data_IF_676156960104
#
_entry.id   IF_676156960104
#
_cell.length_a   1.000
_cell.length_b   1.000
_cell.length_c   1.000
_cell.angle_alpha   90.00
_cell.angle_beta   90.00
_cell.angle_gamma   90.00
#
_symmetry.space_group_name_H-M   'P 1'
#
loop_
_entity.id
_entity.type
_entity.pdbx_description
1 polymer ?
#
# COMPACT_ATOMS: atom_id res chain seq x y z
N UNK A 1 -33.97 -55.19 60.95
CA UNK A 1 -32.69 -55.89 59.90
C UNK A 1 -31.51 -55.17 59.98
N UNK A 2 -31.00 -55.53 61.08
CA UNK A 2 -30.63 -57.14 61.76
C UNK A 2 -29.50 -57.89 60.62
N UNK A 3 -28.14 -57.31 60.20
CA UNK A 3 -27.31 -58.31 61.26
C UNK A 3 -25.82 -57.85 60.52
N UNK A 4 -24.90 -57.36 60.98
CA UNK A 4 -23.77 -57.86 62.04
C UNK A 4 -22.60 -58.58 61.85
N UNK A 5 -21.41 -58.46 62.07
CA UNK A 5 -20.02 -58.82 61.86
C UNK A 5 -19.16 -58.48 60.70
N UNK A 6 -18.08 -58.57 60.91
CA UNK A 6 -16.93 -58.93 61.41
C UNK A 6 -15.94 -57.78 61.80
N UNK A 7 -15.73 -57.36 62.85
CA UNK A 7 -14.71 -56.65 63.67
C UNK A 7 -13.21 -57.51 63.65
N UNK A 8 -11.97 -57.94 63.49
CA UNK A 8 -10.89 -58.36 63.84
C UNK A 8 -9.82 -58.44 62.82
N UNK A 9 -9.10 -57.30 62.76
CA UNK A 9 -7.58 -57.50 62.26
C UNK A 9 -7.05 -56.24 63.12
N UNK A 10 -6.46 -56.49 64.59
CA UNK A 10 -5.54 -55.93 65.10
C UNK A 10 -4.32 -56.19 65.13
N UNK A 11 -3.20 -54.79 65.01
CA UNK A 11 -2.50 -55.22 64.94
C UNK A 11 -0.94 -55.60 63.95
N UNK A 12 -0.71 -55.40 63.31
CA UNK A 12 0.99 -55.27 63.20
C UNK A 12 1.23 -54.15 62.49
N UNK A 13 1.16 -52.85 63.54
CA UNK A 13 2.41 -51.75 63.76
C UNK A 13 3.84 -52.40 64.33
N UNK A 14 4.20 -52.91 62.93
CA UNK A 14 5.59 -53.21 63.49
C UNK A 14 6.37 -51.78 63.78
N UNK A 15 6.38 -51.20 64.40
CA UNK A 15 7.31 -50.40 64.96
C UNK A 15 8.88 -50.30 64.55
N UNK A 16 9.03 -50.52 63.33
CA UNK A 16 10.72 -50.51 63.10
C UNK A 16 11.14 -49.56 63.39
N UNK A 17 11.91 -49.98 64.45
CA UNK A 17 12.99 -49.00 65.01
C UNK A 17 14.37 -48.95 63.67
N UNK A 18 13.63 -47.22 63.17
CA UNK A 18 13.76 -46.77 62.33
C UNK A 18 15.65 -45.86 62.61
N UNK A 19 16.69 -46.54 63.33
CA UNK A 19 18.18 -45.98 63.14
C UNK A 19 18.04 -45.27 62.34
N UNK A 20 18.28 -43.82 62.21
CA UNK A 20 18.25 -42.59 61.37
C UNK A 20 19.65 -43.04 60.38
N UNK A 21 18.81 -43.62 59.16
CA UNK A 21 20.37 -43.70 58.15
C UNK A 21 20.70 -42.58 57.66
N UNK A 22 21.66 -41.61 57.99
CA UNK A 22 22.08 -40.43 57.38
C UNK A 22 22.09 -40.94 56.36
N UNK A 23 21.60 -39.71 55.55
CA UNK A 23 21.40 -39.36 54.02
C UNK A 23 23.18 -39.84 53.64
N UNK A 24 22.69 -40.64 52.53
CA UNK A 24 24.52 -41.25 52.10
C UNK A 24 24.57 -39.61 50.73
N UNK A 25 25.60 -39.33 50.88
CA UNK A 25 25.74 -38.42 50.09
C UNK A 25 25.65 -38.78 48.34
N UNK A 26 25.68 -40.42 48.15
CA UNK A 26 26.04 -40.41 47.15
C UNK A 26 23.77 -40.48 46.90
N UNK A 27 23.26 -40.36 47.73
CA UNK A 27 21.54 -40.35 47.70
C UNK A 27 21.27 -38.90 47.11
N UNK A 28 22.36 -37.98 47.76
CA UNK A 28 22.02 -36.64 47.18
C UNK A 28 22.71 -36.60 46.46
N UNK A 29 23.11 -36.83 45.75
CA UNK A 29 24.33 -36.77 44.10
C UNK A 29 23.01 -36.72 43.41
N UNK A 30 22.17 -38.45 43.42
CA UNK A 30 21.75 -38.82 42.38
C UNK A 30 20.31 -38.09 42.46
N UNK A 31 19.69 -37.55 44.01
CA UNK A 31 18.22 -36.49 43.83
C UNK A 31 18.65 -34.90 42.89
N UNK A 32 20.12 -35.23 42.81
CA UNK A 32 20.34 -33.65 42.62
C UNK A 32 20.74 -33.56 41.10
N UNK A 33 21.08 -34.86 40.36
CA UNK A 33 21.32 -35.00 39.27
C UNK A 33 19.87 -35.10 38.30
N UNK A 34 18.87 -36.08 39.03
CA UNK A 34 17.35 -36.38 38.51
C UNK A 34 17.04 -34.98 38.42
N UNK A 35 16.79 -34.00 39.35
CA UNK A 35 16.06 -32.75 40.10
C UNK A 35 16.66 -31.77 38.77
N UNK A 36 17.88 -32.07 38.47
CA UNK A 36 18.95 -31.41 37.39
C UNK A 36 18.04 -31.42 36.11
N UNK A 37 17.59 -32.43 35.89
CA UNK A 37 17.51 -33.10 34.29
C UNK A 37 15.70 -32.54 34.07
N UNK A 38 15.39 -32.96 35.16
CA UNK A 38 13.83 -32.03 35.40
C UNK A 38 13.83 -30.43 35.35
N UNK A 39 14.20 -30.01 36.18
CA UNK A 39 14.46 -28.56 35.56
C UNK A 39 14.84 -28.01 34.19
N UNK A 40 15.71 -28.68 33.72
CA UNK A 40 16.25 -28.73 32.73
C UNK A 40 15.35 -28.99 31.47
N UNK A 41 14.45 -29.97 31.40
CA UNK A 41 13.86 -30.38 30.69
C UNK A 41 12.63 -29.23 30.88
N UNK A 42 11.84 -28.66 32.13
CA UNK A 42 10.97 -27.70 32.12
C UNK A 42 11.34 -26.10 31.29
N UNK A 43 12.79 -26.16 31.64
CA UNK A 43 13.15 -25.02 31.07
C UNK A 43 13.01 -24.95 29.87
N UNK A 44 13.45 -25.84 28.93
CA UNK A 44 13.73 -25.89 27.66
C UNK A 44 11.68 -25.72 26.99
N UNK A 45 10.92 -26.41 27.33
CA UNK A 45 9.55 -26.64 27.07
C UNK A 45 8.58 -24.68 27.08
N UNK A 46 9.47 -24.42 28.44
CA UNK A 46 9.34 -22.83 29.09
C UNK A 46 9.32 -22.06 27.82
N UNK A 47 10.84 -21.93 27.70
CA UNK A 47 11.99 -21.72 26.13
C UNK A 47 11.30 -21.33 24.63
N UNK A 48 10.41 -22.65 24.54
CA UNK A 48 9.40 -22.84 23.07
C UNK A 48 8.50 -21.89 23.11
N UNK A 49 7.87 -22.58 24.39
CA UNK A 49 6.60 -21.47 24.56
C UNK A 49 6.47 -20.66 24.37
N UNK A 50 7.68 -19.69 24.80
CA UNK A 50 7.46 -18.18 24.91
C UNK A 50 7.94 -17.87 23.26
N UNK A 51 9.08 -18.58 22.77
CA UNK A 51 9.44 -18.04 21.63
C UNK A 51 7.64 -18.57 20.55
N UNK A 52 7.43 -19.66 20.67
CA UNK A 52 6.14 -19.46 19.97
C UNK A 52 4.91 -18.46 19.88
N UNK A 53 4.73 -18.10 21.14
CA UNK A 53 3.59 -17.01 21.65
C UNK A 53 4.40 -15.72 21.09
N UNK A 54 5.50 -15.58 21.15
CA UNK A 54 6.17 -14.25 20.25
C UNK A 54 6.43 -14.58 18.85
N UNK A 55 6.28 -15.38 18.23
CA UNK A 55 6.22 -15.13 16.67
C UNK A 55 4.49 -15.39 16.58
N UNK A 56 4.09 -15.44 17.13
CA UNK A 56 2.44 -15.58 16.97
C UNK A 56 1.87 -14.17 17.12
N UNK A 57 2.31 -13.40 18.13
CA UNK A 57 2.26 -12.14 18.27
C UNK A 57 3.01 -11.44 17.26
N UNK A 58 4.00 -11.11 16.69
CA UNK A 58 4.56 -10.86 15.69
C UNK A 58 3.47 -11.08 14.45
N UNK A 59 3.59 -12.36 13.58
CA UNK A 59 2.40 -12.51 12.65
C UNK A 59 0.80 -11.76 12.89
N UNK A 60 0.47 -11.61 13.90
CA UNK A 60 -1.07 -11.23 14.04
C UNK A 60 -0.77 -9.67 14.00
N UNK A 61 0.64 -8.82 14.59
CA UNK A 61 0.75 -7.54 14.77
C UNK A 61 0.94 -6.92 12.85
N UNK A 62 1.83 -8.09 12.31
CA UNK A 62 1.69 -7.62 10.79
C UNK A 62 0.45 -7.70 10.08
N UNK A 63 -0.09 -8.95 10.33
CA UNK A 63 -0.98 -8.96 9.69
C UNK A 63 -2.23 -7.68 9.80
N UNK A 64 -2.16 -7.02 10.94
CA UNK A 64 -3.11 -6.06 11.29
C UNK A 64 -2.59 -4.88 10.79
N UNK A 65 -1.15 -4.92 10.75
CA UNK A 65 -0.82 -3.44 9.89
C UNK A 65 -0.63 -3.55 8.52
N UNK A 66 -1.01 -4.85 7.92
CA UNK A 66 -1.14 -4.64 6.61
C UNK A 66 -2.68 -4.64 6.32
N UNK A 67 -3.51 -5.08 7.02
CA UNK A 67 -5.31 -4.93 7.04
C UNK A 67 -5.02 -3.42 7.49
N UNK A 68 -4.66 -2.29 8.19
CA UNK A 68 -4.77 -1.21 8.50
C UNK A 68 -4.72 -0.58 7.35
N UNK A 69 -3.13 -0.51 6.72
CA UNK A 69 -2.49 -0.63 5.57
C UNK A 69 -3.32 -0.24 3.87
N UNK A 70 -4.07 -1.57 3.75
CA UNK A 70 -4.67 -1.85 2.77
C UNK A 70 -5.87 -1.20 2.75
N UNK A 71 -6.63 -0.97 4.13
CA UNK A 71 -7.76 -0.41 4.37
C UNK A 71 -8.21 1.14 3.72
N UNK A 72 -6.67 1.71 4.65
CA UNK A 72 -6.19 2.78 4.46
C UNK A 72 -6.29 3.38 3.00
N UNK A 73 -5.35 2.72 2.27
CA UNK A 73 -5.43 2.96 0.64
C UNK A 73 -6.48 2.72 0.28
N UNK A 74 -7.35 1.60 0.36
CA UNK A 74 -8.81 1.21 -0.02
C UNK A 74 -9.63 2.54 -0.38
N UNK A 75 -9.59 3.19 1.28
CA UNK A 75 -10.77 4.66 1.33
C UNK A 75 -10.03 5.75 0.20
N UNK A 76 -8.96 5.99 0.64
CA UNK A 76 -8.41 6.91 -0.62
C UNK A 76 -8.46 6.62 -2.38
N UNK A 77 -9.11 5.11 -2.57
CA UNK A 77 -9.01 4.58 -3.85
C UNK A 77 -10.65 5.33 -3.76
N UNK A 78 -11.43 4.92 -3.26
CA UNK A 78 -13.28 5.24 -2.63
C UNK A 78 -12.96 6.66 -3.32
N UNK A 79 -12.26 7.41 -2.53
CA UNK A 79 -12.69 8.79 -2.63
C UNK A 79 -12.31 9.38 -3.72
N UNK A 80 -11.31 8.92 -4.32
CA UNK A 80 -10.33 9.05 -6.06
C UNK A 80 -11.54 9.49 -6.90
N UNK A 81 -11.56 10.71 -7.86
CA UNK A 81 -11.46 11.05 -8.63
C UNK A 81 -11.49 10.07 -9.92
N UNK A 82 -10.14 9.93 -9.84
CA UNK A 82 -9.26 9.11 -11.25
C UNK A 82 -8.27 8.45 -10.86
N UNK A 83 -8.01 7.55 -11.21
CA UNK A 83 -6.97 6.24 -10.49
C UNK A 83 -6.24 5.99 -12.42
N UNK A 84 -4.80 6.13 -12.48
CA UNK A 84 -3.92 5.97 -13.71
C UNK A 84 -3.95 4.23 -14.11
N UNK A 85 -4.02 3.70 -15.01
CA UNK A 85 -3.96 2.15 -15.28
C UNK A 85 -2.18 2.14 -15.24
N UNK A 86 -1.54 0.77 -15.12
CA UNK A 86 -0.02 0.57 -15.29
C UNK A 86 0.36 1.11 -16.31
N UNK A 87 -0.20 1.00 -17.52
CA UNK A 87 0.52 1.32 -18.54
C UNK A 87 0.61 3.30 -18.91
N UNK A 88 0.17 3.77 -17.89
CA UNK A 88 0.16 5.72 -17.70
C UNK A 88 1.52 5.64 -16.65
N UNK A 89 1.88 4.26 -15.66
CA UNK A 89 2.60 4.46 -14.40
C UNK A 89 4.04 3.82 -14.83
N UNK A 90 3.99 3.00 -15.66
CA UNK A 90 5.31 2.18 -15.77
C UNK A 90 5.06 2.72 -17.42
N UNK A 91 5.78 3.70 -17.86
CA UNK A 91 6.14 3.98 -19.69
C UNK A 91 7.00 2.80 -20.14
N UNK A 92 6.53 1.59 -20.91
CA UNK A 92 7.42 1.15 -21.81
C UNK A 92 7.14 2.41 -23.27
N UNK A 93 7.87 2.84 -23.70
CA UNK A 93 7.53 3.77 -24.76
C UNK A 93 6.70 3.28 -25.73
N UNK A 94 6.51 2.19 -25.86
CA UNK A 94 6.18 1.44 -26.87
C UNK A 94 4.26 1.69 -26.60
N UNK A 95 4.03 1.49 -25.56
CA UNK A 95 2.19 1.41 -24.94
C UNK A 95 2.27 2.61 -24.08
N UNK A 96 1.88 3.84 -25.02
CA UNK A 96 1.58 5.41 -24.24
C UNK A 96 0.07 5.06 -23.97
N UNK A 97 -0.12 5.99 -23.04
CA UNK A 97 -1.18 6.12 -22.09
C UNK A 97 -2.13 6.76 -23.47
N UNK A 98 -3.21 5.47 -23.33
CA UNK A 98 -3.92 5.85 -24.37
C UNK A 98 -4.88 6.96 -23.88
N UNK A 99 -5.28 7.71 -25.03
CA UNK A 99 -6.09 9.39 -24.85
C UNK A 99 -5.15 10.74 -24.54
N UNK A 100 -3.62 10.18 -24.44
CA UNK A 100 -3.02 11.55 -24.29
C UNK A 100 -2.02 11.30 -26.14
N UNK A 101 -3.15 11.69 -26.76
CA UNK A 101 -2.64 11.74 -27.74
C UNK A 101 -2.66 13.57 -28.48
N UNK A 102 -1.41 13.81 -28.09
CA UNK A 102 -1.29 15.83 -28.43
C UNK A 102 -2.10 15.39 -29.76
N UNK A 103 -2.95 16.15 -30.44
CA UNK A 103 -3.35 16.39 -31.94
C UNK A 103 -2.64 17.69 -32.39
N UNK A 104 -1.36 18.53 -31.49
CA UNK A 104 -1.47 19.66 -31.94
C UNK A 104 0.14 19.41 -32.66
N UNK A 105 1.14 17.81 -32.45
CA UNK A 105 2.24 17.88 -32.23
C UNK A 105 2.81 17.26 -32.95
N UNK A 106 2.02 16.16 -33.34
CA UNK A 106 2.40 15.04 -34.57
C UNK A 106 3.55 14.48 -33.84
N UNK A 107 4.20 14.59 -32.74
CA UNK A 107 5.34 13.69 -32.14
C UNK A 107 5.02 13.10 -31.05
N UNK A 108 5.61 12.07 -31.15
CA UNK A 108 5.28 10.76 -30.02
C UNK A 108 4.58 10.80 -28.54
N UNK A 109 3.40 9.92 -28.60
CA UNK A 109 2.92 9.94 -27.24
C UNK A 109 3.17 10.74 -26.20
N UNK A 110 2.93 11.25 -25.11
CA UNK A 110 3.66 11.82 -24.53
C UNK A 110 3.97 10.46 -23.17
N UNK A 111 5.18 10.44 -23.04
CA UNK A 111 5.19 9.05 -22.46
C UNK A 111 4.99 9.78 -20.98
N UNK A 112 4.65 8.54 -20.42
CA UNK A 112 4.85 7.82 -18.50
C UNK A 112 3.96 9.80 -17.71
N UNK A 113 2.72 9.63 -16.98
CA UNK A 113 2.43 10.58 -16.10
C UNK A 113 3.78 10.70 -15.51
N UNK A 114 4.49 9.91 -14.88
CA UNK A 114 5.71 9.93 -13.82
C UNK A 114 6.82 10.42 -14.62
N UNK A 115 7.01 10.23 -16.16
CA UNK A 115 8.39 11.28 -16.54
C UNK A 115 8.24 12.79 -16.60
N UNK A 116 6.75 13.03 -16.54
CA UNK A 116 6.64 14.52 -16.04
C UNK A 116 6.98 14.63 -14.66
N UNK A 117 6.58 13.92 -13.74
CA UNK A 117 6.82 14.21 -12.61
C UNK A 117 8.35 13.55 -11.99
N UNK A 118 8.82 15.07 -11.82
CA UNK A 118 10.20 14.59 -11.43
C UNK A 118 10.08 13.88 -9.99
N UNK A 119 11.37 13.64 -9.62
CA UNK A 119 11.87 13.53 -8.29
C UNK A 119 11.08 12.26 -7.55
N UNK A 120 10.11 11.04 -8.18
CA UNK A 120 10.52 9.92 -7.79
C UNK A 120 12.31 9.50 -7.69
N UNK A 121 12.28 8.82 -6.41
CA UNK A 121 13.87 8.53 -6.21
C UNK A 121 13.83 7.00 -7.09
N UNK A 122 15.25 6.78 -7.44
CA UNK A 122 15.20 5.65 -8.47
C UNK A 122 15.24 4.50 -7.55
N UNK A 123 15.07 4.04 -6.45
CA UNK A 123 14.91 3.22 -5.58
C UNK A 123 13.32 2.90 -5.03
N UNK A 124 12.95 3.60 -5.68
CA UNK A 124 11.07 3.56 -5.53
C UNK A 124 10.50 3.14 -6.76
N UNK A 125 9.45 2.15 -6.89
CA UNK A 125 8.97 1.86 -7.81
C UNK A 125 7.42 1.89 -7.45
N UNK A 126 7.05 2.79 -8.36
CA UNK A 126 5.78 3.23 -8.65
C UNK A 126 4.44 2.60 -8.48
N UNK A 127 3.33 2.28 -8.00
CA UNK A 127 2.49 1.44 -8.27
C UNK A 127 1.06 2.31 -8.05
N UNK A 128 0.42 2.97 -7.60
CA UNK A 128 -0.63 3.87 -7.76
C UNK A 128 -0.62 4.93 -7.90
N UNK A 129 -1.40 5.68 -8.80
CA UNK A 129 -1.21 7.09 -8.91
C UNK A 129 -2.77 7.30 -9.33
N UNK A 130 -3.08 8.46 -8.19
CA UNK A 130 -4.51 8.75 -8.52
C UNK A 130 -4.76 10.26 -8.32
N UNK A 131 -5.84 11.38 -8.75
CA UNK A 131 -6.23 11.84 -8.38
C UNK A 131 -7.54 11.86 -7.12
N UNK A 132 -7.33 12.63 -5.96
CA UNK A 132 -8.34 12.29 -4.86
C UNK A 132 -8.67 14.25 -4.98
N UNK A 133 -10.24 14.63 -4.30
CA UNK A 133 -10.67 15.50 -3.47
C UNK A 133 -9.55 15.58 -1.99
N UNK A 134 -9.14 16.89 -1.69
CA UNK A 134 -8.43 17.55 -0.40
C UNK A 134 -8.98 18.69 -0.03
N UNK A 135 -8.80 19.15 1.36
CA UNK A 135 -9.37 19.92 1.67
C UNK A 135 -8.18 21.21 1.61
N UNK A 136 -9.02 22.35 1.01
CA UNK A 136 -8.15 23.55 1.22
C UNK A 136 -7.08 23.82 1.99
N UNK A 137 -5.91 23.99 2.04
CA UNK A 137 -4.56 24.12 2.70
C UNK A 137 -4.75 25.14 3.60
N UNK A 138 -5.95 25.42 4.63
CA UNK A 138 -6.30 26.76 5.57
C UNK A 138 -5.86 26.01 6.94
N UNK A 139 -4.64 27.28 7.45
CA UNK A 139 -4.44 27.27 8.65
C UNK A 139 -5.60 27.59 9.72
N UNK A 140 -6.40 26.54 10.12
CA UNK A 140 -7.60 26.99 10.81
C UNK A 140 -7.28 26.28 12.31
N UNK A 141 -6.38 25.97 12.54
CA UNK A 141 -6.51 24.72 13.82
C UNK A 141 -4.77 24.43 14.01
N UNK A 142 -3.47 25.15 13.73
CA UNK A 142 -2.27 25.45 13.71
C UNK A 142 -1.76 23.61 12.83
N UNK A 143 -2.76 23.15 12.64
CA UNK A 143 -2.46 21.60 11.61
C UNK A 143 -1.00 22.07 10.80
N UNK A 144 -1.15 23.20 10.42
CA UNK A 144 -0.48 23.79 9.13
C UNK A 144 0.36 24.31 9.32
N UNK A 145 2.10 24.28 9.05
CA UNK A 145 3.20 24.94 9.29
C UNK A 145 2.68 26.58 9.13
N UNK A 146 3.91 27.26 9.91
CA UNK A 146 4.07 28.78 10.12
C UNK A 146 4.04 29.15 8.73
N UNK A 147 3.41 30.27 7.98
CA UNK A 147 2.82 30.32 6.57
C UNK A 147 2.15 30.20 6.25
N UNK A 148 1.42 29.03 6.57
CA UNK A 148 -0.02 29.09 6.00
C UNK A 148 -1.05 29.73 5.88
N UNK A 149 -1.86 29.99 5.46
CA UNK A 149 -3.42 31.42 5.25
C UNK A 149 -4.22 30.88 6.15
N UNK A 150 -4.48 31.86 7.15
CA UNK A 150 -5.98 31.26 7.87
C UNK A 150 -6.83 31.42 7.06
N UNK A 151 -7.32 32.24 6.21
CA UNK A 151 -8.69 32.25 5.42
C UNK A 151 -8.07 32.45 3.20
N UNK A 152 -8.98 31.95 2.62
CA UNK A 152 -9.19 32.37 1.29
C UNK A 152 -8.47 33.63 0.65
N UNK A 153 -8.08 33.26 -0.32
CA UNK A 153 -8.02 34.47 -1.15
C UNK A 153 -8.96 35.34 -1.36
N UNK A 154 -9.06 36.73 -1.54
CA UNK A 154 -9.62 37.55 -2.21
C UNK A 154 -10.01 37.62 -3.49
N UNK A 155 -10.94 37.53 -3.78
CA UNK A 155 -11.30 37.44 -5.22
C UNK A 155 -11.38 38.57 -5.96
N UNK A 156 -11.48 39.80 -4.77
CA UNK A 156 -11.47 41.14 -5.45
C UNK A 156 -10.07 41.33 -5.45
N UNK A 157 -8.94 41.10 -5.17
CA UNK A 157 -7.49 41.36 -5.28
C UNK A 157 -6.93 40.99 -6.81
N UNK A 158 -7.55 39.89 -7.82
CA UNK A 158 -6.85 39.85 -8.78
C UNK A 158 -7.84 40.94 -10.01
N UNK A 159 -6.87 41.05 -10.85
CA UNK A 159 -7.10 42.07 -11.84
C UNK A 159 -8.79 41.47 -12.71
N UNK A 160 -9.00 42.17 -12.92
CA UNK A 160 -10.89 42.52 -13.57
C UNK A 160 -10.47 41.54 -15.06
N UNK A 161 -11.20 40.66 -15.11
CA UNK A 161 -11.42 39.15 -16.59
C UNK A 161 -10.00 38.75 -16.35
N UNK A 162 -9.74 37.98 -14.80
CA UNK A 162 -8.66 37.14 -14.94
C UNK A 162 -9.41 36.11 -14.95
N UNK A 163 -8.79 34.85 -15.75
CA UNK A 163 -9.40 33.63 -15.18
C UNK A 163 -9.03 33.05 -14.20
N UNK A 164 -7.92 33.67 -12.92
CA UNK A 164 -8.18 33.78 -11.53
C UNK A 164 -9.45 34.27 -10.54
N UNK A 165 -9.94 34.77 -11.25
CA UNK A 165 -10.92 35.53 -10.36
C UNK A 165 -11.92 34.09 -10.16
N UNK A 166 -12.12 33.75 -11.70
CA UNK A 166 -13.13 31.96 -11.64
C UNK A 166 -12.87 31.33 -10.77
N UNK A 167 -11.65 30.65 -10.79
CA UNK A 167 -10.94 30.04 -9.82
C UNK A 167 -11.03 30.07 -8.44
N UNK A 168 -10.48 31.65 -8.24
CA UNK A 168 -11.09 31.98 -6.82
C UNK A 168 -12.02 31.92 -6.08
N UNK A 169 -13.38 32.05 -7.27
CA UNK A 169 -14.86 32.11 -6.87
C UNK A 169 -14.85 30.63 -6.39
N UNK A 170 -14.87 29.76 -7.53
CA UNK A 170 -14.79 28.61 -7.62
C UNK A 170 -14.66 27.60 -6.28
N UNK A 171 -12.91 27.71 -5.78
CA UNK A 171 -12.25 27.55 -4.94
C UNK A 171 -12.90 27.63 -3.39
N UNK A 172 -13.19 29.63 -3.25
CA UNK A 172 -14.31 29.26 -2.43
C UNK A 172 -16.08 28.98 -2.24
N UNK A 173 -16.78 28.39 -3.26
CA UNK A 173 -17.61 27.56 -3.44
C UNK A 173 -17.28 26.26 -2.99
N UNK A 174 -16.14 25.54 -3.60
CA UNK A 174 -16.05 23.83 -3.14
C UNK A 174 -15.69 23.50 -2.24
N UNK A 175 -14.25 24.90 -1.61
CA UNK A 175 -13.51 24.17 -0.24
C UNK A 175 -12.93 22.87 -0.89
N UNK A 176 -12.68 22.27 -1.68
CA UNK A 176 -12.12 21.67 -2.33
C UNK A 176 -11.02 21.67 -3.73
N UNK A 177 -9.79 20.70 -3.43
CA UNK A 177 -8.97 20.93 -4.64
C UNK A 177 -8.67 19.62 -4.81
N UNK A 178 -8.27 19.00 -5.86
CA UNK A 178 -7.64 18.04 -6.91
C UNK A 178 -6.22 17.65 -5.78
N UNK A 179 -5.63 16.92 -5.20
CA UNK A 179 -4.28 16.72 -4.93
C UNK A 179 -3.87 15.04 -5.61
N UNK A 180 -2.73 15.27 -6.41
CA UNK A 180 -2.10 14.38 -6.75
C UNK A 180 -1.75 13.10 -5.28
N UNK A 181 -2.46 11.51 -5.74
CA UNK A 181 -1.21 11.11 -4.54
C UNK A 181 -0.90 9.80 -5.45
N UNK A 182 0.28 9.55 -4.92
CA UNK A 182 1.44 8.48 -5.09
C UNK A 182 1.91 7.54 -4.54
N UNK A 183 1.69 6.60 -4.63
CA UNK A 183 2.18 5.29 -3.73
C UNK A 183 2.75 4.79 -4.51
N UNK A 184 4.49 4.91 -3.80
CA UNK A 184 5.81 3.73 -3.95
C UNK A 184 5.84 2.87 -3.31
N UNK A 185 6.88 1.57 -3.61
CA UNK A 185 7.24 0.82 -2.83
C UNK A 185 9.09 1.36 -2.63
N UNK A 186 9.34 1.50 -1.44
CA UNK A 186 10.95 1.27 -1.50
C UNK A 186 11.54 0.25 -0.96
N UNK A 187 12.79 -0.29 -1.34
CA UNK A 187 13.36 -1.56 -0.55
C UNK A 187 13.97 -0.29 0.29
N UNK A 188 14.04 -0.85 1.57
CA UNK A 188 15.18 -0.61 2.63
C UNK A 188 16.49 -1.02 2.49
N UNK A 189 17.38 -0.24 2.39
CA UNK A 189 18.69 -0.12 2.36
C UNK A 189 18.95 0.44 4.07
N UNK A 190 20.77 -0.12 3.76
CA UNK A 190 21.83 0.40 5.35
C UNK A 190 21.96 1.96 5.11
N UNK A 191 21.76 2.22 3.85
CA UNK A 191 21.94 3.87 3.66
C UNK A 191 20.88 4.53 3.98
N UNK A 192 19.54 4.17 4.38
CA UNK A 192 18.39 5.10 4.70
C UNK A 192 18.21 5.03 6.04
N UNK A 193 19.14 4.96 7.15
CA UNK A 193 19.48 5.33 8.54
C UNK A 193 19.46 4.74 9.24
N UNK A 194 19.27 4.84 10.46
CA UNK A 194 18.78 4.04 11.78
C UNK A 194 17.18 3.66 11.70
N UNK A 195 16.52 4.25 11.42
CA UNK A 195 14.94 3.71 11.22
C UNK A 195 14.46 2.72 10.44
N UNK A 196 15.30 2.23 9.39
CA UNK A 196 14.72 1.97 8.07
C UNK A 196 15.67 1.52 7.26
N UNK A 197 15.86 0.44 8.41
CA UNK A 197 16.77 -0.90 7.73
C UNK A 197 16.13 -1.76 7.97
N UNK A 198 16.75 -3.11 6.55
CA UNK A 198 16.09 -4.34 6.53
C UNK A 198 16.11 -5.12 7.76
N UNK A 199 16.92 -5.43 8.28
CA UNK A 199 17.54 -5.80 10.06
C UNK A 199 16.63 -5.78 10.79
N UNK A 200 15.80 -4.89 11.18
CA UNK A 200 15.03 -4.18 11.88
C UNK A 200 13.24 -4.01 11.68
N UNK A 201 13.49 -3.49 10.31
CA UNK A 201 12.55 -2.20 10.34
C UNK A 201 11.52 -3.34 9.09
N UNK A 202 11.76 -4.11 8.61
CA UNK A 202 11.21 -4.57 7.24
C UNK A 202 12.05 -4.74 5.75
N UNK A 203 11.95 -5.53 4.59
CA UNK A 203 12.74 -5.17 3.78
C UNK A 203 12.46 -4.04 2.57
N UNK A 204 10.99 -3.73 2.99
CA UNK A 204 10.72 -2.50 1.86
C UNK A 204 9.51 -1.76 2.63
N UNK A 205 9.43 -0.72 2.42
CA UNK A 205 7.92 0.29 2.60
C UNK A 205 7.64 0.61 1.95
N UNK A 206 6.03 1.36 1.98
CA UNK A 206 5.08 1.94 0.95
C UNK A 206 5.08 3.31 1.84
N UNK A 207 5.62 4.09 0.43
CA UNK A 207 5.70 5.47 0.81
C UNK A 207 4.54 6.12 0.12
N UNK A 208 3.61 6.73 0.94
CA UNK A 208 2.59 7.62 0.40
C UNK A 208 3.12 9.06 0.27
N UNK A 209 2.85 9.71 -1.34
CA UNK A 209 3.43 10.85 -1.35
C UNK A 209 2.16 11.85 -2.14
N UNK A 210 1.47 12.82 -1.23
CA UNK A 210 0.66 13.83 -2.07
C UNK A 210 0.91 15.35 -2.27
N UNK A 211 0.91 15.77 -3.39
CA UNK A 211 1.37 16.56 -4.34
C UNK A 211 0.40 17.59 -4.48
N UNK A 212 -0.57 18.65 -3.51
CA UNK A 212 -1.49 19.25 -3.51
C UNK A 212 -1.35 20.47 -4.66
N UNK A 213 -2.71 20.75 -4.94
CA UNK A 213 -2.43 21.82 -6.27
C UNK A 213 -1.98 23.25 -5.47
N UNK A 214 -1.80 23.51 -4.28
CA UNK A 214 -1.52 24.89 -3.92
C UNK A 214 -0.22 24.62 -3.13
N UNK A 215 0.78 24.99 -2.80
CA UNK A 215 1.80 25.31 -1.79
C UNK A 215 0.57 25.80 -0.83
N UNK A 216 0.69 25.77 0.29
CA UNK A 216 0.15 26.87 1.35
C UNK A 216 0.32 28.63 1.35
N UNK A 217 1.82 28.95 0.94
CA UNK A 217 2.32 30.39 0.82
C UNK A 217 1.71 30.58 -0.84
N UNK A 218 1.70 29.69 -1.32
CA UNK A 218 1.28 30.51 -3.00
C UNK A 218 -0.52 30.17 -3.10
N UNK A 219 -1.09 29.75 -1.93
CA UNK A 219 -2.68 29.72 -1.89
C UNK A 219 -2.92 31.19 -2.00
N UNK A 220 -3.00 32.17 -1.63
CA UNK A 220 -3.07 33.57 -1.87
C UNK A 220 -2.78 34.09 -2.70
N UNK A 221 -1.96 33.69 -3.58
CA UNK A 221 -1.94 33.98 -4.97
C UNK A 221 -2.40 33.29 -6.63
N UNK A 222 -3.17 32.04 -5.83
CA UNK A 222 -3.19 31.00 -6.76
C UNK A 222 -2.08 30.46 -7.45
N UNK A 223 -1.16 30.80 -7.14
CA UNK A 223 0.00 30.01 -7.81
C UNK A 223 0.06 28.80 -7.66
N UNK A 224 -0.21 27.90 -8.71
CA UNK A 224 -0.27 26.37 -8.85
C UNK A 224 0.88 25.73 -8.65
N UNK A 225 1.23 24.31 -7.56
CA UNK A 225 2.40 23.70 -7.87
C UNK A 225 2.88 23.30 -9.22
N UNK A 226 1.83 23.48 -10.28
CA UNK A 226 1.91 22.83 -11.45
C UNK A 226 1.29 23.49 -12.56
N UNK A 227 1.07 23.73 -13.78
CA UNK A 227 0.93 24.72 -15.04
C UNK A 227 -0.40 24.30 -15.29
N UNK A 228 -0.45 23.16 -15.64
CA UNK A 228 -1.54 22.15 -16.10
C UNK A 228 -2.27 22.06 -15.28
N UNK A 229 -3.14 22.13 -13.89
CA UNK A 229 -4.30 21.83 -13.50
C UNK A 229 -4.98 20.53 -14.03
N UNK A 230 -5.08 19.58 -14.08
CA UNK A 230 -6.32 18.89 -14.39
C UNK A 230 -7.70 19.39 -14.30
N UNK A 231 -8.13 19.92 -15.38
CA UNK A 231 -10.33 20.13 -15.25
C UNK A 231 -10.48 18.61 -14.59
N UNK A 232 -11.29 18.83 -14.05
CA UNK A 232 -12.27 17.88 -12.86
C UNK A 232 -12.76 16.80 -14.39
N UNK A 233 -12.93 17.31 -15.85
CA UNK A 233 -13.00 16.48 -16.86
C UNK A 233 -12.11 15.95 -17.43
N UNK A 234 -11.03 16.35 -17.55
CA UNK A 234 -9.59 15.46 -18.38
C UNK A 234 -8.63 15.40 -17.19
N UNK A 235 -8.93 14.66 -16.30
CA UNK A 235 -7.70 14.06 -15.45
C UNK A 235 -6.90 13.07 -16.32
N UNK A 236 -7.24 12.44 -17.51
CA UNK A 236 -6.70 11.36 -18.42
C UNK A 236 -5.55 11.95 -19.42
N UNK A 237 -5.87 13.14 -19.77
CA UNK A 237 -4.69 14.11 -20.91
C UNK A 237 -3.73 14.71 -20.01
N UNK A 238 -4.11 14.69 -18.42
CA UNK A 238 -3.05 15.62 -17.58
C UNK A 238 -1.60 15.27 -17.81
N UNK A 239 -0.90 16.37 -18.11
CA UNK A 239 0.42 16.45 -18.69
C UNK A 239 1.28 17.77 -17.22
N UNK A 240 2.19 17.12 -16.99
CA UNK A 240 3.23 18.26 -15.96
C UNK A 240 3.69 18.77 -16.94
N UNK A 241 3.53 20.07 -17.38
CA UNK A 241 4.29 20.72 -17.91
C UNK A 241 4.88 21.62 -16.65
N UNK A 242 6.57 21.48 -16.96
CA UNK A 242 7.60 22.80 -16.12
C UNK A 242 7.79 21.85 -14.79
N UNK A 243 7.85 22.17 -13.53
CA UNK A 243 8.19 21.96 -12.79
C UNK A 243 8.00 20.80 -11.68
N UNK A 244 7.07 19.82 -12.42
CA UNK A 244 6.43 19.25 -11.11
C UNK A 244 7.19 18.06 -10.47
N UNK A 245 8.16 18.56 -9.15
CA UNK A 245 8.83 17.63 -8.21
C UNK A 245 7.75 17.16 -7.47
N UNK A 246 7.89 15.96 -6.90
CA UNK A 246 7.08 15.31 -5.95
C UNK A 246 7.94 15.96 -4.85
N UNK A 247 9.58 15.85 -4.90
CA UNK A 247 10.64 16.09 -4.15
C UNK A 247 10.72 17.20 -3.54
N UNK A 248 10.27 18.48 -4.90
CA UNK A 248 10.72 19.99 -4.64
C UNK A 248 9.51 20.24 -4.48
N UNK A 249 8.08 19.80 -4.53
CA UNK A 249 7.17 20.65 -4.07
C UNK A 249 6.41 21.10 -2.85
N UNK A 250 6.87 22.41 -2.75
CA UNK A 250 6.91 22.83 -1.58
C UNK A 250 4.81 22.57 -0.89
N UNK A 251 4.97 21.81 0.37
CA UNK A 251 3.55 21.15 1.17
C UNK A 251 3.57 20.03 0.45
N UNK A 252 4.28 18.86 -0.47
CA UNK A 252 4.42 17.44 -0.40
C UNK A 252 4.34 17.00 0.93
N UNK A 253 3.47 16.13 0.86
CA UNK A 253 3.13 15.20 2.16
C UNK A 253 4.14 13.81 2.13
N UNK A 254 5.12 13.68 2.54
CA UNK A 254 5.43 11.94 2.49
C UNK A 254 5.50 11.43 3.87
N UNK A 255 4.42 10.37 3.69
CA UNK A 255 4.33 9.57 4.57
C UNK A 255 4.49 7.99 4.07
N UNK A 256 5.05 7.34 5.30
CA UNK A 256 5.42 6.21 5.38
C UNK A 256 4.31 4.91 5.74
N UNK A 257 3.76 4.43 5.48
CA UNK A 257 2.48 3.84 5.45
C UNK A 257 2.92 2.83 6.23
N UNK A 258 3.44 1.59 6.06
CA UNK A 258 3.69 0.32 6.33
C UNK A 258 5.26 -0.32 6.25
N UNK A 259 6.13 -0.94 7.13
CA UNK A 259 7.90 -0.87 6.53
C UNK A 259 7.91 -2.43 6.89
N UNK A 260 6.85 -3.28 6.92
CA UNK A 260 7.49 -4.64 6.92
C UNK A 260 6.76 -5.46 5.81
N UNK A 261 7.10 -4.62 4.46
CA UNK A 261 6.71 -5.18 3.41
C UNK A 261 8.27 -5.97 2.59
N UNK A 262 7.40 -6.96 2.18
CA UNK A 262 8.55 -7.88 1.62
C UNK A 262 9.34 -7.58 0.79
N UNK A 263 10.53 -7.80 0.26
CA UNK A 263 12.01 -7.19 -0.79
C UNK A 263 11.01 -7.16 -2.55
N UNK A 264 10.59 -6.20 -2.92
CA UNK A 264 10.04 -5.67 -4.34
C UNK A 264 10.89 -6.22 -5.65
N UNK A 265 11.93 -6.84 -5.17
CA UNK A 265 12.70 -7.75 -6.53
C UNK A 265 12.61 -8.87 -6.45
N UNK A 266 12.48 -9.90 -5.84
CA UNK A 266 12.25 -10.95 -5.87
C UNK A 266 12.20 -11.61 -7.13
N UNK A 267 13.14 -12.49 -7.16
CA UNK A 267 12.84 -12.91 -8.23
C UNK A 267 11.58 -14.29 -7.99
N UNK A 268 11.02 -14.37 -8.44
CA UNK A 268 9.62 -15.45 -8.38
C UNK A 268 10.05 -16.86 -8.72
N UNK A 269 11.08 -17.04 -9.92
CA UNK A 269 11.55 -18.56 -9.96
C UNK A 269 12.41 -19.03 -8.55
N UNK A 270 13.03 -18.26 -7.59
CA UNK A 270 13.48 -18.47 -6.98
C UNK A 270 12.93 -18.40 -5.49
N UNK A 271 11.24 -17.74 -5.78
CA UNK A 271 10.89 -18.07 -3.97
C UNK A 271 10.32 -19.42 -3.45
N UNK A 272 10.20 -19.65 -2.57
CA UNK A 272 10.12 -20.55 -2.22
C UNK A 272 8.09 -20.80 -1.87
N UNK A 273 7.59 -19.74 -1.63
CA UNK A 273 6.34 -20.12 -1.66
C UNK A 273 5.76 -19.99 -3.19
N UNK A 274 6.38 -20.00 -4.43
CA UNK A 274 6.04 -20.60 -5.39
C UNK A 274 4.68 -19.60 -5.74
N UNK A 275 4.85 -18.19 -5.46
CA UNK A 275 4.04 -17.27 -5.72
C UNK A 275 2.77 -17.62 -7.09
N UNK A 276 1.76 -17.89 -6.87
CA UNK A 276 1.38 -18.30 -8.16
C UNK A 276 1.05 -16.85 -9.28
N UNK A 277 1.30 -17.46 -10.12
CA UNK A 277 1.13 -16.54 -11.16
C UNK A 277 0.00 -15.38 -10.93
N UNK A 278 -0.10 -14.47 -10.66
CA UNK A 278 -0.99 -13.45 -10.48
C UNK A 278 -2.23 -13.47 -12.23
N UNK A 279 -3.73 -14.60 -11.89
CA UNK A 279 -4.58 -13.72 -13.14
C UNK A 279 -5.13 -13.09 -12.74
N UNK A 280 -4.91 -12.47 -14.65
CA UNK A 280 -6.08 -11.21 -14.66
C UNK A 280 -7.55 -11.34 -13.62
N UNK A 281 -7.73 -10.34 -13.03
CA UNK A 281 -8.89 -9.98 -12.05
C UNK A 281 -10.45 -10.89 -12.67
N UNK A 282 -9.81 -10.07 -14.00
CA UNK A 282 -11.18 -9.90 -15.00
C UNK A 282 -10.95 -9.59 -16.31
N UNK A 283 -11.91 -10.63 -17.63
CA UNK A 283 -11.90 -10.37 -19.27
C UNK A 283 -12.73 -9.41 -19.25
N UNK A 284 -12.38 -8.55 -20.35
CA UNK A 284 -13.58 -8.04 -21.28
C UNK A 284 -12.81 -8.15 -22.83
N UNK A 285 -14.14 -8.54 -23.61
CA UNK A 285 -14.32 -8.31 -25.48
C UNK A 285 -13.08 -7.19 -25.61
N UNK A 286 -12.23 -7.53 -26.71
CA UNK A 286 -11.83 -6.76 -27.37
C UNK A 286 -12.58 -6.25 -28.97
N UNK A 287 -11.89 -5.22 -29.58
CA UNK A 287 -12.92 -5.31 -30.98
C UNK A 287 -13.05 -6.27 -31.22
N UNK A 288 -12.34 -7.26 -31.88
CA UNK A 288 -12.37 -8.26 -32.53
C UNK A 288 -13.10 -9.63 -32.16
N UNK A 289 -13.84 -9.83 -30.86
CA UNK A 289 -13.97 -10.29 -30.37
C UNK A 289 -13.55 -11.12 -29.08
N UNK A 290 -12.37 -10.87 -28.98
CA UNK A 290 -11.36 -11.81 -28.20
C UNK A 290 -11.51 -11.41 -26.86
N UNK A 291 -11.26 -12.50 -25.93
CA UNK A 291 -11.63 -12.59 -24.48
C UNK A 291 -9.72 -11.91 -23.61
N UNK A 292 -9.80 -10.40 -23.54
CA UNK A 292 -8.72 -9.95 -23.15
C UNK A 292 -8.93 -9.60 -21.58
N UNK A 293 -7.44 -9.65 -21.19
CA UNK A 293 -7.30 -8.94 -19.63
C UNK A 293 -8.34 -7.62 -19.58
N UNK A 294 -8.98 -6.97 -18.79
CA UNK A 294 -9.83 -6.28 -18.77
C UNK A 294 -8.84 -4.64 -17.80
N UNK A 295 -7.82 -5.45 -17.04
CA UNK A 295 -7.45 -4.82 -16.14
C UNK A 295 -5.70 -4.53 -16.54
N UNK A 296 -5.13 -3.17 -16.21
CA UNK A 296 -3.66 -2.89 -16.36
C UNK A 296 -2.81 -2.96 -14.74
N UNK A 297 -1.91 -4.21 -14.49
CA UNK A 297 -1.06 -4.44 -13.70
C UNK A 297 -0.19 -3.26 -13.10
N UNK A 298 0.14 -2.95 -12.36
CA UNK A 298 0.96 -1.79 -11.92
C UNK A 298 1.96 -2.57 -10.35
N UNK A 299 3.06 -2.81 -10.31
CA UNK A 299 4.18 -2.15 -11.60
C UNK A 299 4.14 -3.34 -13.19
N UNK A 300 4.30 -2.24 -14.08
CA UNK A 300 4.18 -2.98 -15.57
C UNK A 300 5.45 -4.08 -15.66
N UNK A 301 5.16 -5.25 -16.06
CA UNK A 301 6.29 -5.81 -16.42
C UNK A 301 6.88 -5.56 -17.45
N UNK A 302 8.34 -5.76 -17.46
CA UNK A 302 9.18 -5.10 -18.76
C UNK A 302 8.95 -6.15 -19.73
N UNK A 303 8.70 -7.55 -19.55
CA UNK A 303 8.35 -8.32 -20.36
C UNK A 303 6.88 -8.56 -20.92
N UNK A 304 6.74 -8.72 -22.70
CA UNK A 304 4.83 -8.62 -22.82
C UNK A 304 4.66 -10.61 -22.67
N UNK A 305 5.29 -11.58 -22.56
CA UNK A 305 5.39 -13.03 -22.23
C UNK A 305 5.03 -13.49 -20.40
N UNK A 306 5.56 -12.30 -19.54
CA UNK A 306 5.23 -12.87 -18.02
C UNK A 306 5.11 -10.96 -17.52
N UNK A 307 3.50 -11.28 -17.10
CA UNK A 307 3.32 -10.25 -15.86
C UNK A 307 4.10 -10.73 -14.62
N UNK A 308 5.24 -10.24 -14.50
CA UNK A 308 6.23 -10.14 -13.09
C UNK A 308 5.17 -9.35 -12.25
N UNK A 309 4.08 -9.33 -11.86
CA UNK A 309 3.47 -9.05 -10.72
C UNK A 309 3.19 -9.69 -9.63
N UNK A 310 4.47 -9.69 -8.84
CA UNK A 310 4.91 -10.48 -8.14
C UNK A 310 5.82 -9.73 -7.10
N UNK A 311 6.14 -8.22 -7.18
CA UNK A 311 6.53 -6.75 -5.93
C UNK A 311 5.39 -7.35 -5.10
N UNK A 312 6.14 -7.37 -3.81
CA UNK A 312 5.46 -7.03 -2.64
C UNK A 312 4.14 -6.33 -2.69
N UNK A 313 4.47 -5.16 -3.31
CA UNK A 313 2.74 -4.59 -3.51
C UNK A 313 2.63 -4.19 -5.01
N UNK A 314 1.42 -4.72 -5.52
CA UNK A 314 0.77 -4.68 -6.78
C UNK A 314 -1.05 -4.19 -6.88
N UNK A 315 -0.76 -3.25 -8.08
CA UNK A 315 -2.52 -2.99 -8.10
C UNK A 315 -2.77 -3.63 -9.68
N UNK A 316 -4.08 -3.26 -9.91
CA UNK A 316 -4.84 -3.91 -11.18
C UNK A 316 -5.58 -3.22 -11.23
N UNK A 317 -5.61 -1.91 -12.19
CA UNK A 317 -6.67 -0.96 -12.86
C UNK A 317 -7.27 -1.30 -13.61
N UNK A 318 -8.57 -1.08 -13.49
CA UNK A 318 -9.73 -1.59 -15.31
C UNK A 318 -9.33 -0.31 -15.85
N UNK A 319 -8.93 -0.86 -17.00
CA UNK A 319 -9.00 -0.86 -18.30
C UNK A 319 -10.29 0.38 -18.54
N UNK A 320 -10.49 1.48 -19.32
CA UNK A 320 -11.62 1.75 -19.64
C UNK A 320 -12.10 1.33 -21.42
N UNK A 321 -13.65 1.51 -21.47
CA UNK A 321 -13.44 1.40 -22.78
C UNK A 321 -12.64 1.71 -24.07
N UNK A 322 -12.56 1.54 -25.10
CA UNK A 322 -12.13 2.69 -25.90
C UNK A 322 -10.16 2.80 -25.70
N UNK A 323 -10.00 2.12 -24.33
CA UNK A 323 -8.46 1.95 -24.37
C UNK A 323 -7.33 0.37 -24.60
N UNK A 324 -6.42 0.51 -24.58
CA UNK A 324 -5.58 -0.55 -25.27
C UNK A 324 -5.33 -1.24 -23.81
N UNK A 325 -5.38 -2.36 -23.65
CA UNK A 325 -4.98 -3.28 -22.34
C UNK A 325 -3.68 -3.46 -22.35
N UNK A 326 -2.83 -3.99 -21.39
CA UNK A 326 -1.77 -4.18 -21.66
C UNK A 326 -0.46 -5.19 -22.71
N UNK A 327 -1.80 -6.00 -23.89
CA UNK A 327 -1.41 -6.60 -24.37
C UNK A 327 -1.93 -6.03 -25.85
N UNK A 328 -2.05 -4.38 -26.08
CA UNK A 328 -2.46 -3.18 -27.23
C UNK A 328 -3.86 -3.94 -28.06
N UNK A 329 -4.62 -4.52 -26.78
CA UNK A 329 -5.53 -4.76 -27.51
C UNK A 329 -7.10 -3.45 -27.00
N UNK A 330 -7.56 -3.38 -27.97
CA UNK A 330 -8.70 -2.04 -27.61
C UNK A 330 -9.96 -2.92 -26.93
N UNK A 331 -10.49 -2.48 -25.57
CA UNK A 331 -11.67 -2.98 -25.24
C UNK A 331 -12.74 -2.42 -25.88
N UNK A 332 -13.70 -2.95 -26.01
CA UNK A 332 -14.88 -3.02 -27.03
C UNK A 332 -16.28 -1.68 -25.68
N UNK A 333 -16.59 -1.21 -26.63
CA UNK A 333 -17.92 0.23 -25.95
C UNK A 333 -18.89 -0.12 -24.99
N UNK A 334 -19.17 -2.10 -25.01
CA UNK A 334 -19.82 -2.32 -24.35
C UNK A 334 -20.07 -2.52 -22.60
N UNK A 335 -20.08 -1.29 -21.92
CA UNK A 335 -20.69 -1.24 -20.80
C UNK A 335 -19.02 -0.73 -19.44
N UNK A 336 -19.33 0.46 -19.74
CA UNK A 336 -18.51 0.81 -18.71
C UNK A 336 -18.89 2.09 -17.76
N UNK A 337 -19.75 2.12 -16.86
CA UNK A 337 -19.71 3.74 -16.11
C UNK A 337 -18.39 4.00 -15.66
N UNK A 338 -18.18 5.26 -15.47
CA UNK A 338 -16.80 6.02 -15.04
C UNK A 338 -16.43 5.69 -13.93
N UNK A 339 -16.81 4.46 -12.74
CA UNK A 339 -16.36 4.21 -11.74
C UNK A 339 -15.05 3.10 -12.39
N UNK A 340 -13.98 3.21 -11.79
CA UNK A 340 -12.42 2.33 -11.88
C UNK A 340 -12.85 1.60 -10.85
N UNK A 341 -12.36 0.07 -10.80
CA UNK A 341 -11.98 -0.60 -9.74
C UNK A 341 -11.11 -0.95 -9.72
N UNK A 342 -10.45 -1.03 -8.73
CA UNK A 342 -8.66 -1.37 -8.50
C UNK A 342 -8.52 -2.60 -6.99
N UNK A 343 -7.77 -3.26 -7.71
CA UNK A 343 -7.33 -4.58 -7.19
C UNK A 343 -6.14 -4.35 -6.50
N UNK A 344 -6.09 -4.49 -5.26
CA UNK A 344 -5.20 -4.06 -4.68
C UNK A 344 -4.51 -5.03 -3.82
N UNK A 345 -3.07 -5.49 -3.96
CA UNK A 345 -2.49 -6.74 -3.09
C UNK A 345 -1.15 -6.19 -2.44
N UNK A 346 -0.98 -6.61 -0.95
CA UNK A 346 0.07 -6.40 -0.38
C UNK A 346 0.56 -7.13 0.63
N UNK A 347 1.74 -7.55 -0.12
CA UNK A 347 2.19 -8.96 0.99
C UNK A 347 3.61 -8.21 2.25
N UNK A 348 3.31 -8.63 3.23
CA UNK A 348 4.09 -8.14 4.18
C UNK A 348 5.25 -9.18 5.03
N UNK A 349 6.35 -9.18 5.43
CA UNK A 349 7.24 -10.09 5.33
C UNK A 349 7.69 -9.64 7.04
N UNK A 350 7.36 -10.46 7.77
CA UNK A 350 7.01 -10.14 9.60
C UNK A 350 8.88 -10.50 10.43
N UNK A 351 9.83 -11.33 9.04
CA UNK A 351 11.25 -11.31 9.37
C UNK A 351 11.82 -10.91 10.53
N UNK A 352 12.19 -9.87 9.83
CA UNK A 352 13.06 -8.52 10.57
C UNK A 352 12.37 -8.33 12.11
N UNK A 353 11.32 -8.22 12.44
CA UNK A 353 10.37 -8.25 13.87
C UNK A 353 11.09 -9.65 14.76
N UNK A 354 10.99 -10.89 14.11
CA UNK A 354 11.30 -12.12 14.55
C UNK A 354 12.78 -11.88 15.01
N UNK A 355 13.71 -10.93 14.27
CA UNK A 355 15.40 -11.24 14.52
C UNK A 355 15.38 -12.38 13.45
N UNK A 356 15.08 -13.19 12.97
CA UNK A 356 15.02 -14.20 12.30
C UNK A 356 15.85 -14.03 10.68
N UNK A 357 16.92 -13.85 10.98
CA UNK A 357 18.10 -13.75 9.56
C UNK A 357 17.49 -14.47 8.60
N UNK A 358 17.25 -15.75 8.37
CA UNK A 358 17.06 -16.75 7.72
C UNK A 358 15.92 -18.06 7.49
N UNK A 359 14.97 -16.97 7.69
CA UNK A 359 13.44 -17.37 7.08
C UNK A 359 12.75 -16.53 5.94
N UNK A 360 13.71 -16.88 4.59
CA UNK A 360 12.94 -16.79 3.96
C UNK A 360 11.72 -17.76 3.86
N UNK A 361 11.80 -19.09 4.50
CA UNK A 361 11.17 -19.87 3.65
C UNK A 361 9.40 -20.00 4.45
N UNK A 362 8.93 -18.83 3.85
CA UNK A 362 7.79 -18.98 3.75
C UNK A 362 6.88 -18.76 5.11
N UNK A 363 7.58 -18.81 6.05
CA UNK A 363 6.15 -19.03 7.73
C UNK A 363 6.18 -17.00 8.12
N UNK A 364 6.95 -16.47 7.52
CA UNK A 364 6.75 -15.57 7.90
C UNK A 364 6.19 -13.86 6.80
N UNK A 365 5.47 -14.79 5.84
CA UNK A 365 5.24 -13.78 4.58
C UNK A 365 3.54 -13.61 4.62
N UNK A 366 2.91 -13.11 4.66
CA UNK A 366 1.29 -12.55 4.76
C UNK A 366 0.68 -11.90 3.39
N UNK A 367 -0.03 -12.39 3.39
CA UNK A 367 -0.63 -11.46 1.81
C UNK A 367 -2.19 -11.04 2.15
N UNK A 368 -2.35 -9.62 1.74
CA UNK A 368 -3.76 -9.35 2.15
C UNK A 368 -3.63 -8.81 0.58
N UNK A 369 -5.18 -9.34 0.07
CA UNK A 369 -5.81 -8.60 -1.15
C UNK A 369 -7.06 -7.76 -0.81
N UNK A 370 -7.42 -6.80 -1.23
CA UNK A 370 -8.60 -6.01 -1.33
C UNK A 370 -8.98 -5.36 -2.98
N UNK A 371 -10.09 -5.12 -2.39
CA UNK A 371 -11.01 -3.95 -4.13
C UNK A 371 -11.74 -2.94 -3.65
N UNK A 372 -11.18 -1.77 -4.25
CA UNK A 372 -11.88 -0.86 -4.07
C UNK A 372 -12.28 -0.12 -5.69
N UNK A 373 -13.71 0.25 -5.65
CA UNK A 373 -14.15 1.09 -6.65
C UNK A 373 -13.98 2.60 -6.54
N UNK A 374 -13.62 3.09 -7.49
CA UNK A 374 -13.63 4.83 -7.26
C UNK A 374 -14.74 5.60 -7.29
N UNK A 375 -15.37 6.60 -6.28
CA UNK A 375 -16.29 7.59 -6.37
C UNK A 375 -16.94 7.72 -7.66
N UNK A 376 -16.04 7.52 -8.58
CA UNK A 376 -15.84 8.20 -9.91
C UNK A 376 -16.57 9.89 -10.38
N UNK A 377 -16.03 10.22 -11.17
CA UNK A 377 -16.82 11.58 -11.31
C UNK A 377 -17.96 11.75 -12.11
N UNK A 378 -19.28 12.01 -11.76
CA UNK A 378 -20.55 12.41 -12.76
C UNK A 378 -20.17 13.58 -13.84
N UNK A 379 -19.83 12.78 -14.95
CA UNK A 379 -19.78 13.41 -15.93
C UNK A 379 -20.48 14.40 -16.19
N UNK A 380 -21.09 15.75 -16.17
CA UNK A 380 -22.02 16.80 -16.24
C UNK A 380 -22.22 16.35 -17.83
N UNK A 381 -22.87 15.82 -18.70
CA UNK A 381 -23.37 15.78 -20.13
C UNK A 381 -23.78 16.99 -20.31
N UNK A 382 -23.00 18.05 -20.70
CA UNK A 382 -23.24 19.04 -21.41
C UNK A 382 -23.72 18.55 -22.68
N UNK A 383 -24.99 17.67 -22.63
CA UNK A 383 -25.93 18.06 -24.25
C UNK A 383 -25.56 19.56 -24.89
N UNK A 384 -24.81 19.44 -25.95
CA UNK A 384 -25.29 20.83 -26.48
C UNK A 384 -26.38 20.98 -26.29
N UNK A 385 -27.18 21.99 -26.11
CA UNK A 385 -28.43 22.76 -26.37
C UNK A 385 -28.11 22.86 -27.84
N UNK A 386 -28.27 22.29 -28.98
CA UNK A 386 -28.67 22.89 -30.54
C UNK A 386 -29.25 24.26 -30.18
N UNK A 387 -28.32 24.89 -30.92
CA UNK A 387 -29.03 26.32 -31.75
C UNK A 387 -29.76 26.33 -32.58
N UNK A 388 -31.01 26.53 -32.07
CA UNK A 388 -31.92 26.43 -33.13
C UNK A 388 -32.08 27.89 -33.73
#
# INVERSE_FOLDING_TARGET
MLTRLSSRWLRIAKTQDRRPAGFTITELLVGALVGGFAVSGMLYLITSLVEADRNDLILTQTQQELADATEYIATEIREAAFVYPGECIDANPATACVGRNDPDTGTTPATDVLDGIGGIPTQETPVLVMWKEAPVPLNKTGYFANGTPSSLPNCASFPAGSPLIEECQTLRSTRHVFSLVVYTIRRNTTSDGTIWRPDTDGEARIVRREMPRYAPSQLLTLTKLFDNNPDPSDFRSWDCEGTCSLSQAAGARNAVLVSNIDDPTINPATDPLNLQRVVCPGFATDTNGNSVCAYSPTPVATTPTGMNTQSAFYAWVRVAPGQANPAGNTIGRSSAGIKQDVYLTLRGNASARANQRDIRAGRFMLTQSTIATTAGFADREITSVGSN
#
